data_IF_325098860492
#
_entry.id   IF_325098860492
#
_cell.length_a   1.000
_cell.length_b   1.000
_cell.length_c   1.000
_cell.angle_alpha   90.00
_cell.angle_beta   90.00
_cell.angle_gamma   90.00
#
_symmetry.space_group_name_H-M   'P 1'
#
loop_
_entity.id
_entity.type
_entity.pdbx_description
1 polymer ?
#
# COMPACT_ATOMS: atom_id res chain seq x y z
N UNK A 1 -5.68 -3.40 -13.89
CA UNK A 1 -4.37 -3.89 -13.41
C UNK A 1 -4.34 -3.78 -11.89
N UNK A 2 -4.69 -4.88 -11.23
CA UNK A 2 -4.70 -4.91 -9.78
C UNK A 2 -3.33 -4.56 -9.20
N UNK A 3 -2.31 -4.65 -10.04
CA UNK A 3 -0.94 -4.35 -9.59
C UNK A 3 -0.90 -2.96 -8.98
N UNK A 4 -1.53 -2.00 -9.65
CA UNK A 4 -1.55 -0.63 -9.16
C UNK A 4 -2.05 -0.58 -7.72
N UNK A 5 -3.07 -1.39 -7.44
CA UNK A 5 -3.64 -1.45 -6.10
C UNK A 5 -2.73 -2.30 -5.22
N UNK A 6 -2.20 -3.38 -5.80
CA UNK A 6 -1.32 -4.27 -5.07
C UNK A 6 -0.07 -3.54 -4.57
N UNK A 7 0.57 -2.79 -5.46
CA UNK A 7 1.77 -2.05 -5.07
C UNK A 7 1.41 -0.97 -4.06
N UNK A 8 0.30 -0.29 -4.30
CA UNK A 8 -0.16 0.75 -3.39
C UNK A 8 -0.56 0.12 -2.06
N UNK A 9 -1.33 -0.96 -2.13
CA UNK A 9 -1.76 -1.65 -0.93
C UNK A 9 -0.56 -2.00 -0.07
N UNK A 10 0.55 -2.33 -0.72
CA UNK A 10 1.78 -2.66 -0.01
C UNK A 10 2.22 -1.49 0.86
N UNK A 11 2.02 -0.28 0.36
CA UNK A 11 2.41 0.93 1.07
C UNK A 11 1.47 1.20 2.25
N UNK A 12 0.24 0.73 2.14
CA UNK A 12 -0.76 0.97 3.18
C UNK A 12 -0.29 0.47 4.54
N UNK A 13 0.21 -0.76 4.61
CA UNK A 13 0.67 -1.29 5.89
C UNK A 13 1.74 -0.37 6.45
N UNK A 14 2.61 0.12 5.57
CA UNK A 14 3.68 1.01 5.98
C UNK A 14 3.06 2.28 6.56
N UNK A 15 2.07 2.80 5.86
CA UNK A 15 1.38 4.01 6.30
C UNK A 15 0.63 3.71 7.58
N UNK A 16 -0.11 2.60 7.58
CA UNK A 16 -0.88 2.21 8.75
C UNK A 16 0.06 2.05 9.94
N UNK A 17 1.20 1.41 9.71
CA UNK A 17 2.18 1.21 10.77
C UNK A 17 2.77 2.54 11.18
N UNK A 18 2.97 3.40 10.19
CA UNK A 18 3.55 4.72 10.43
C UNK A 18 2.54 5.59 11.20
N UNK A 19 1.28 5.55 10.77
CA UNK A 19 0.24 6.33 11.42
C UNK A 19 -0.24 5.64 12.68
N UNK A 20 0.04 4.38 12.86
#
# INVERSE_FOLDING_TARGET
PMARNKILGKILRKIAAFKX
#
